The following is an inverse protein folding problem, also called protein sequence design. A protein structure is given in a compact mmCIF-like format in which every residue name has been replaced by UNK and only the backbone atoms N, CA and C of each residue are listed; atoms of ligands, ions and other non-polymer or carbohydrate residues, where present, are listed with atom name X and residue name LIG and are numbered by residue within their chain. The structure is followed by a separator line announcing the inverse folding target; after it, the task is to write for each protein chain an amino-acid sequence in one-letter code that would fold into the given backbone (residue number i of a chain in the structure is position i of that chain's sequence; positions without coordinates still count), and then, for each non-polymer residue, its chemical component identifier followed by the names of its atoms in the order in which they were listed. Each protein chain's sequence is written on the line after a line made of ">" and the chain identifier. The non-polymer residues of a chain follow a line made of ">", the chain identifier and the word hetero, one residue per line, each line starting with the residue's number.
data_IF_394458375469
#
_entry.id   IF_394458375469
#
_cell.length_a   1.000
_cell.length_b   1.000
_cell.length_c   1.000
_cell.angle_alpha   90.00
_cell.angle_beta   90.00
_cell.angle_gamma   90.00
#
_symmetry.space_group_name_H-M   'P 1'
#
loop_
_entity.id
_entity.type
_entity.pdbx_description
1 polymer ?
#
# COMPACT_ATOMS: atom_id res chain seq x y z
N UNK A 1 4.52 11.21 -13.79
CA UNK A 1 4.09 9.96 -13.69
C UNK A 1 4.47 8.84 -13.52
N UNK A 2 5.32 8.56 -12.64
CA UNK A 2 5.67 7.11 -12.66
C UNK A 2 4.95 5.63 -13.14
N UNK A 3 5.53 5.37 -14.08
CA UNK A 3 5.17 3.77 -14.57
C UNK A 3 5.23 2.71 -14.41
N UNK A 4 4.69 1.88 -13.84
CA UNK A 4 4.93 0.33 -13.44
C UNK A 4 6.34 0.12 -13.83
N UNK A 5 6.26 0.41 -15.16
CA UNK A 5 7.89 -0.03 -15.42
C UNK A 5 9.14 0.91 -15.06
N UNK A 6 8.56 1.95 -14.78
CA UNK A 6 9.76 2.90 -13.99
C UNK A 6 9.69 2.01 -12.42
N UNK A 7 8.61 1.78 -11.94
CA UNK A 7 8.23 1.42 -10.17
C UNK A 7 9.48 0.31 -10.20
N UNK A 8 9.13 -0.88 -11.21
CA UNK A 8 9.91 -2.09 -11.25
C UNK A 8 12.08 -1.90 -11.66
N UNK A 9 12.12 -0.50 -11.81
CA UNK A 9 13.74 -0.16 -12.30
C UNK A 9 13.85 0.06 -11.19
N UNK A 10 13.54 0.80 -10.61
CA UNK A 10 13.87 1.58 -9.22
C UNK A 10 13.67 0.16 -8.11
N UNK A 11 12.65 -1.01 -7.80
CA UNK A 11 12.39 -1.87 -6.90
C UNK A 11 12.00 -2.80 -7.83
N UNK A 12 12.82 -4.10 -8.28
CA UNK A 12 12.25 -5.30 -9.05
C UNK A 12 12.17 -6.31 -8.02
N UNK A 13 11.51 -5.70 -6.78
CA UNK A 13 10.77 -6.94 -5.72
C UNK A 13 9.39 -6.60 -5.85
N UNK A 14 8.81 -5.03 -6.54
CA UNK A 14 7.67 -5.11 -6.76
C UNK A 14 7.11 -6.39 -7.61
N UNK A 15 7.83 -6.79 -8.87
CA UNK A 15 7.55 -7.83 -9.51
C UNK A 15 6.38 -9.29 -9.19
N UNK A 16 7.10 -9.08 -7.93
CA UNK A 16 5.71 -10.23 -7.20
C UNK A 16 4.14 -9.83 -7.15
N UNK A 17 4.25 -8.45 -7.02
CA UNK A 17 2.92 -8.04 -7.07
C UNK A 17 2.32 -7.93 -8.56
N UNK A 18 3.36 -8.30 -9.43
CA UNK A 18 2.49 -7.96 -11.29
C UNK A 18 2.00 -9.27 -11.39
N UNK A 19 2.01 -10.33 -10.96
CA UNK A 19 0.89 -11.50 -10.80
C UNK A 19 -0.18 -11.69 -10.83
N UNK A 20 -0.70 -10.34 -9.96
CA UNK A 20 -1.97 -10.48 -9.33
C UNK A 20 -2.99 -9.10 -9.70
N UNK A 21 -2.16 -8.19 -9.98
CA UNK A 21 -3.42 -6.69 -10.37
C UNK A 21 -2.84 -5.94 -11.54
N UNK A 22 -4.01 -4.97 -11.67
CA UNK A 22 -3.55 -3.41 -12.17
C UNK A 22 -3.20 -2.23 -10.62
N UNK A 23 -2.22 -2.65 -10.04
CA UNK A 23 -1.10 -1.49 -9.31
C UNK A 23 -1.01 -0.03 -10.09
N UNK A 24 -1.34 0.62 -9.72
CA UNK A 24 -0.83 2.30 -10.27
C UNK A 24 0.03 2.81 -9.16
N UNK A 25 1.35 2.98 -9.76
CA UNK A 25 2.28 3.70 -8.94
C UNK A 25 2.71 5.26 -8.95
N UNK A 26 2.65 6.12 -8.38
CA UNK A 26 3.07 7.38 -8.32
C UNK A 26 4.63 8.01 -7.36
N UNK A 27 5.32 8.45 -7.77
CA UNK A 27 6.41 9.35 -7.23
C UNK A 27 5.75 10.23 -6.31
N UNK A 28 5.82 10.30 -4.92
CA UNK A 28 5.41 11.55 -4.51
C UNK A 28 7.14 11.99 -3.38
N UNK A 29 7.13 13.64 -4.10
CA UNK A 29 8.28 14.16 -3.56
C UNK A 29 8.03 15.06 -2.61
N UNK A 30 8.70 15.04 -1.23
CA UNK A 30 8.49 15.70 0.16
C UNK A 30 8.49 16.72 -0.31
N UNK A 31 7.97 17.43 0.77
CA UNK A 31 8.39 19.12 0.58
C UNK A 31 9.83 19.14 0.87
N UNK A 32 10.58 19.43 0.67
CA UNK A 32 11.90 20.10 0.62
C UNK A 32 13.23 18.97 0.08
N UNK A 33 12.53 18.07 -0.96
CA UNK A 33 13.46 17.78 -2.36
C UNK A 33 14.25 16.64 -1.34
N UNK A 34 13.51 16.28 -0.56
CA UNK A 34 14.82 15.02 0.11
C UNK A 34 14.43 13.75 0.36
N UNK A 35 13.27 13.24 -0.03
CA UNK A 35 12.80 11.58 -0.28
C UNK A 35 11.91 11.91 -0.95
N UNK A 36 11.86 10.59 -2.33
CA UNK A 36 11.11 10.78 -3.16
C UNK A 36 10.42 9.65 -2.54
N UNK A 37 9.33 9.55 -1.83
CA UNK A 37 8.24 7.84 -2.17
C UNK A 37 7.76 7.32 -2.98
N UNK A 38 7.91 5.95 -3.24
CA UNK A 38 7.19 5.50 -4.51
C UNK A 38 5.93 4.75 -3.56
N UNK A 39 4.69 5.31 -4.35
CA UNK A 39 3.53 4.89 -3.70
C UNK A 39 2.54 4.11 -4.58
N UNK A 40 1.71 2.77 -4.43
CA UNK A 40 1.13 2.04 -4.93
C UNK A 40 -0.31 1.95 -4.14
N UNK A 41 -1.47 2.17 -5.38
CA UNK A 41 -2.15 1.82 -4.97
C UNK A 41 -3.20 0.72 -5.66
N UNK A 42 -3.73 -0.52 -5.14
CA UNK A 42 -4.54 -1.33 -5.79
C UNK A 42 -5.95 -1.20 -5.34
N UNK A 43 -7.35 -0.88 -6.11
CA UNK A 43 -8.77 -0.86 -5.55
C UNK A 43 -9.48 -1.68 -6.09
N UNK A 44 -10.13 -1.63 -5.06
CA UNK A 44 -11.10 -3.11 -5.00
C UNK A 44 -12.44 -2.55 -4.65
N UNK A 45 -13.77 -2.96 -4.86
CA UNK A 45 -15.10 -2.63 -5.19
C UNK A 45 -15.19 -1.69 -3.82
N UNK A 46 -14.85 -2.29 -2.61
CA UNK A 46 -14.99 -1.88 -1.33
C UNK A 46 -14.24 -1.52 -0.33
N UNK A 47 -12.55 -2.06 -0.93
CA UNK A 47 -11.33 -2.06 -0.22
C UNK A 47 -10.35 -1.08 -1.41
N UNK A 48 -9.29 -0.56 -0.93
CA UNK A 48 -8.04 -0.55 -1.56
C UNK A 48 -6.83 -0.68 -0.58
N UNK A 49 -6.16 -1.41 -1.73
CA UNK A 49 -4.59 -1.69 -0.92
C UNK A 49 -3.73 -0.87 -1.01
N UNK A 50 -2.94 -0.23 -0.71
CA UNK A 50 -1.98 1.03 -0.19
C UNK A 50 -0.72 0.49 -0.13
N UNK A 51 0.42 0.54 -0.63
CA UNK A 51 1.69 0.37 -0.15
C UNK A 51 2.43 1.55 -0.83
N UNK A 52 3.54 2.31 0.47
CA UNK A 52 4.69 3.42 0.59
C UNK A 52 5.82 2.78 0.64
N UNK A 53 6.74 2.83 -0.22
CA UNK A 53 7.74 2.50 -0.31
C UNK A 53 9.12 3.96 0.17
N UNK A 54 9.63 3.96 1.30
CA UNK A 54 10.97 4.91 1.15
C UNK A 54 11.87 4.58 0.76
N UNK A 55 12.44 3.19 1.08
CA UNK A 55 13.13 2.68 0.28
C UNK A 55 13.29 0.96 0.37
N UNK A 56 14.48 0.23 0.38
CA UNK A 56 14.27 -0.83 0.56
C UNK A 56 14.07 -1.89 2.26
N UNK A 57 14.63 -1.02 3.29
CA UNK A 57 14.73 -1.30 4.32
C UNK A 57 13.06 -0.49 5.20
N UNK A 58 12.58 0.34 4.57
CA UNK A 58 10.95 0.90 5.01
C UNK A 58 10.07 1.03 4.06
N UNK A 59 9.14 0.08 4.42
CA UNK A 59 8.10 0.47 3.42
C UNK A 59 6.54 -0.28 4.38
N UNK A 60 5.78 0.20 4.14
CA UNK A 60 4.60 0.59 4.73
C UNK A 60 3.08 0.06 3.99
N UNK A 61 2.55 -1.40 4.15
CA UNK A 61 1.50 -1.59 3.59
C UNK A 61 0.32 -1.78 4.27
N UNK A 62 -0.59 -1.17 3.97
CA UNK A 62 -2.28 -1.06 4.36
C UNK A 62 -3.00 -1.78 3.85
N UNK A 63 -4.59 -2.43 3.91
CA UNK A 63 -5.68 -2.48 3.58
C UNK A 63 -6.50 -1.83 4.15
N UNK A 64 -7.44 -0.93 3.18
CA UNK A 64 -8.01 0.15 3.42
C UNK A 64 -10.01 -0.27 3.58
N UNK A 65 -10.62 0.06 4.25
CA UNK A 65 -12.17 -0.16 3.26
C UNK A 65 -12.72 1.29 3.81
N UNK A 66 -13.55 1.49 2.59
CA UNK A 66 -13.41 2.51 1.85
C UNK A 66 -14.99 2.96 2.86
N UNK A 67 -14.92 4.65 3.56
CA UNK A 67 -15.87 4.71 4.14
C UNK A 67 -17.50 4.88 2.85
N UNK A 68 -18.49 4.63 3.52
CA UNK A 68 -20.11 4.41 2.52
C UNK A 68 -20.71 5.13 3.57
N UNK A 69 -22.27 5.54 3.14
CA UNK A 69 -23.16 5.91 3.79
C UNK A 69 -23.44 5.37 5.12
N UNK A 70 -23.73 4.12 5.40
CA UNK A 70 -23.88 2.97 6.64
C UNK A 70 -22.61 2.47 7.46
N UNK A 71 -21.66 3.13 6.73
CA UNK A 71 -19.71 2.21 7.39
C UNK A 71 -18.92 3.01 7.23
N UNK A 72 -18.16 3.60 8.65
CA UNK A 72 -17.45 4.15 8.51
C UNK A 72 -15.83 3.41 7.98
N UNK A 73 -15.18 3.85 7.38
CA UNK A 73 -14.37 3.27 6.65
C UNK A 73 -12.92 3.19 7.60
N UNK A 74 -11.76 3.00 7.30
CA UNK A 74 -10.30 2.70 7.94
C UNK A 74 -9.60 1.91 7.58
N UNK A 75 -8.42 1.31 7.90
CA UNK A 75 -7.06 0.38 8.19
C UNK A 75 -8.09 -0.88 8.55
N UNK A 76 -8.05 -1.63 8.02
CA UNK A 76 -8.88 -3.26 8.71
C UNK A 76 -7.43 -4.10 8.23
N UNK A 77 -6.37 -3.56 8.34
CA UNK A 77 -4.86 -4.25 7.84
C UNK A 77 -3.52 -3.51 7.82
N UNK A 78 -2.85 -3.99 8.41
CA UNK A 78 -1.25 -3.31 7.92
C UNK A 78 -0.08 -3.90 8.64
N UNK A 79 1.00 -3.56 7.64
CA UNK A 79 2.44 -4.40 7.72
C UNK A 79 3.04 -2.91 7.58
N UNK A 80 4.65 -3.24 8.25
CA UNK A 80 5.41 -2.13 8.36
C UNK A 80 6.68 -2.81 8.17
N UNK A 81 8.13 -2.55 7.44
CA UNK A 81 9.35 -3.42 7.20
C UNK A 81 9.89 -3.46 6.05
N UNK A 82 10.88 -3.94 6.12
CA UNK A 82 11.77 -4.06 5.04
C UNK A 82 10.83 -3.88 3.88
N UNK A 83 11.07 -3.53 2.25
CA UNK A 83 10.49 -3.43 1.01
C UNK A 83 9.76 -5.15 0.57
N UNK A 84 10.51 -6.14 0.86
CA UNK A 84 10.60 -7.97 0.44
C UNK A 84 9.10 -8.26 1.69
N UNK A 85 9.94 -7.92 3.15
CA UNK A 85 8.66 -8.43 4.26
C UNK A 85 7.03 -8.11 3.85
N UNK A 86 6.79 -6.37 3.76
CA UNK A 86 5.78 -5.92 3.12
C UNK A 86 5.41 -6.47 2.06
N UNK A 87 5.93 -6.37 0.90
CA UNK A 87 5.20 -7.19 -0.47
C UNK A 87 4.68 -8.28 0.19
N UNK A 88 5.88 -9.35 0.32
CA UNK A 88 5.18 -11.03 0.89
C UNK A 88 4.38 -10.84 1.74
N UNK A 89 3.90 -10.25 2.98
CA UNK A 89 2.40 -10.29 3.40
C UNK A 89 1.47 -9.17 2.98
N UNK A 90 1.88 -8.58 2.10
CA UNK A 90 0.78 -8.00 1.11
C UNK A 90 0.31 -8.71 -0.03
N UNK A 91 1.00 -9.75 -0.46
CA UNK A 91 1.14 -10.91 -1.16
C UNK A 91 -0.11 -12.22 -0.89
N UNK A 92 0.27 -12.56 0.58
CA UNK A 92 0.02 -13.43 1.43
C UNK A 92 -1.34 -12.80 2.07
N UNK A 93 -1.77 -11.95 1.61
CA UNK A 93 -3.39 -11.28 2.02
C UNK A 93 -4.88 -11.87 1.63
N UNK A 94 -4.91 -12.57 1.83
CA UNK A 94 -6.75 -13.08 0.55
C UNK A 94 -7.25 -11.92 0.36
N UNK A 95 -7.75 -11.97 -0.97
CA UNK A 95 -8.60 -10.97 -1.27
C UNK A 95 -9.94 -10.30 -1.04
N UNK A 96 -10.51 -8.99 -0.65
CA UNK A 96 -11.62 -9.15 -0.39
C UNK A 96 -12.65 -9.78 -0.76
N UNK A 97 -13.30 -10.26 0.38
CA UNK A 97 -14.56 -11.42 0.67
C UNK A 97 -14.11 -12.66 0.29
N UNK A 98 -12.94 -13.03 0.55
CA UNK A 98 -12.27 -14.52 0.61
C UNK A 98 -12.60 -14.97 2.09
N UNK A 99 -12.21 -16.28 1.91
CA UNK A 99 -11.91 -16.85 3.48
C UNK A 99 -10.74 -16.03 4.40
N UNK A 100 -10.94 -15.85 5.44
CA UNK A 100 -9.69 -14.89 6.39
C UNK A 100 -9.55 -13.56 5.99
N UNK A 101 -10.29 -12.45 4.99
CA UNK A 101 -9.71 -11.59 4.29
C UNK A 101 -10.17 -10.71 5.65
N UNK A 102 -8.95 -10.18 5.86
CA UNK A 102 -9.44 -8.89 6.85
C UNK A 102 -10.78 -7.67 6.83
N UNK A 103 -11.51 -7.64 7.83
CA UNK A 103 -12.58 -6.80 7.33
C UNK A 103 -12.75 -5.90 8.73
N UNK A 104 -12.53 -5.94 9.94
CA UNK A 104 -12.81 -5.38 11.00
C UNK A 104 -11.67 -4.06 10.66
N UNK A 105 -12.19 -2.85 11.28
CA UNK A 105 -11.14 -1.76 10.90
C UNK A 105 -10.61 -1.36 12.76
N UNK A 106 -9.78 -1.84 12.49
CA UNK A 106 -7.75 -1.57 13.56
C UNK A 106 -7.55 0.26 13.59
N UNK A 107 -7.51 1.06 12.98
CA UNK A 107 -7.67 2.69 12.68
C UNK A 107 -9.03 3.10 11.62
N UNK A 108 -9.79 4.23 12.48
CA UNK A 108 -10.23 4.91 11.75
C UNK A 108 -9.92 6.39 11.67
N UNK A 109 -10.74 6.97 10.35
CA UNK A 109 -10.24 8.15 9.47
C UNK A 109 -9.38 8.16 8.77
N UNK A 110 -9.28 9.11 8.10
CA UNK A 110 -8.31 9.20 6.85
C UNK A 110 -6.61 9.16 7.30
N UNK A 111 -6.30 7.91 6.46
CA UNK A 111 -4.97 7.42 6.90
C UNK A 111 -3.66 7.90 5.88
N UNK A 112 -2.73 8.40 6.68
CA UNK A 112 -1.49 9.23 5.88
C UNK A 112 -0.35 7.97 6.68
N UNK A 113 0.74 7.55 5.60
CA UNK A 113 1.47 7.26 7.31
C UNK A 113 2.37 7.89 7.93
N UNK A 114 2.49 8.00 9.20
CA UNK A 114 3.83 8.99 9.73
C UNK A 114 5.03 8.04 9.75
N UNK A 115 5.20 8.08 7.91
CA UNK A 115 6.91 7.44 7.86
C UNK A 115 7.41 9.02 8.14
N UNK A 116 8.49 8.72 9.39
CA UNK A 116 8.90 9.55 9.27
C UNK A 116 9.64 10.65 8.57
N UNK A 117 9.47 11.50 8.11
CA UNK A 117 10.15 12.51 6.90
C UNK A 117 11.56 13.44 7.52
N UNK A 118 11.90 12.51 8.29
CA UNK A 118 13.50 13.01 8.45
C UNK A 118 14.93 12.81 8.15
#
# INVERSE_FOLDING_TARGET
>A
MTGIDEALQLYPELAVLLGLSLWTFWSLTGAAGRREWLFGVLNWPAHSDALWIADRHEALAVRLLVDSPDRRGGVVWRYSGTLAATVEALRSLPAPGEPGAPHRVIQAGPFWPSLDLR
#
